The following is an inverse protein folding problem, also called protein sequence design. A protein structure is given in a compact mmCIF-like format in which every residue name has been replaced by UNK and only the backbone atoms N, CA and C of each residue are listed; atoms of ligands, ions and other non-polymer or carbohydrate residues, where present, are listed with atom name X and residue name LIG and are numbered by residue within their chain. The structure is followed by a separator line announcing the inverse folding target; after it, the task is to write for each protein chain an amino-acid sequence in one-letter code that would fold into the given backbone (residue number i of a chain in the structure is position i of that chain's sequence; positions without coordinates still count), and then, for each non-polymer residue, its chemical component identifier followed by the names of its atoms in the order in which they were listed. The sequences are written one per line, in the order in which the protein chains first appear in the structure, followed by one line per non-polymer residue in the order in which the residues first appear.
data_IF_247941600754
#
_entry.id   IF_247941600754
#
_cell.length_a   1.000
_cell.length_b   1.000
_cell.length_c   1.000
_cell.angle_alpha   90.00
_cell.angle_beta   90.00
_cell.angle_gamma   90.00
#
_symmetry.space_group_name_H-M   'P 1'
#
loop_
_entity.id
_entity.type
_entity.pdbx_description
1 polymer ?
#
# COMPACT_ATOMS: atom_id res chain seq x y z
N UNK A 1 -12.77 13.96 1.60
CA UNK A 1 -10.89 13.88 1.46
C UNK A 1 -10.14 14.35 2.05
N UNK A 2 -10.12 14.18 3.43
CA UNK A 2 -9.43 13.68 4.54
C UNK A 2 -9.37 12.24 5.19
N UNK A 3 -9.33 11.16 4.73
CA UNK A 3 -9.74 10.09 4.46
C UNK A 3 -8.68 9.09 3.71
N UNK A 4 -8.35 9.40 2.94
CA UNK A 4 -7.64 8.00 1.81
C UNK A 4 -6.25 7.69 2.08
N UNK A 5 -5.85 8.97 2.79
CA UNK A 5 -4.34 8.97 3.80
C UNK A 5 -4.52 6.82 4.87
N UNK A 6 -5.47 6.77 5.58
CA UNK A 6 -6.15 5.61 6.26
C UNK A 6 -6.02 4.72 5.23
N UNK A 7 -6.65 4.97 3.95
CA UNK A 7 -7.14 3.27 3.18
C UNK A 7 -5.51 2.83 2.69
N UNK A 8 -4.55 3.68 2.25
CA UNK A 8 -3.17 3.30 1.86
C UNK A 8 -2.36 2.71 3.12
N UNK A 9 -2.40 3.49 4.31
CA UNK A 9 -1.82 2.67 5.71
C UNK A 9 -2.48 0.71 5.83
N UNK A 10 -3.76 1.17 5.63
CA UNK A 10 -4.40 -0.16 5.53
C UNK A 10 -4.00 -1.17 4.50
N UNK A 11 -4.00 -0.57 3.09
CA UNK A 11 -3.49 -1.84 1.91
C UNK A 11 -1.78 -2.16 2.60
N UNK A 12 -1.05 -0.78 2.72
CA UNK A 12 0.38 -1.29 3.21
C UNK A 12 0.18 -2.50 3.89
N UNK A 13 -0.42 -2.44 5.20
CA UNK A 13 -0.61 -3.33 6.29
C UNK A 13 -0.67 -4.59 5.64
N UNK A 14 -1.96 -4.75 4.74
CA UNK A 14 -2.66 -6.19 4.16
C UNK A 14 -1.22 -6.06 3.10
N UNK A 15 -0.30 -5.70 2.29
CA UNK A 15 1.08 -6.40 1.80
C UNK A 15 2.20 -6.73 2.95
N UNK A 16 1.78 -6.64 4.08
CA UNK A 16 3.17 -6.64 5.29
C UNK A 16 2.19 -7.81 5.64
N UNK A 17 0.99 -8.55 5.19
CA UNK A 17 0.56 -9.69 5.72
C UNK A 17 -0.27 -9.88 6.74
N UNK A 18 -1.16 -8.19 7.28
CA UNK A 18 -1.72 -8.12 7.78
C UNK A 18 -3.28 -8.34 7.65
N UNK A 19 -3.94 -9.33 8.10
CA UNK A 19 -4.96 -9.45 7.27
C UNK A 19 -6.82 -9.40 8.68
N UNK A 20 -6.51 -9.11 9.89
CA UNK A 20 -7.26 -9.33 10.80
C UNK A 20 -7.85 -7.61 11.37
N UNK A 21 -8.81 -7.51 11.53
CA UNK A 21 -9.43 -6.36 12.03
C UNK A 21 -8.93 -5.79 13.37
N UNK A 22 -8.82 -6.57 14.30
CA UNK A 22 -7.66 -6.37 15.67
C UNK A 22 -6.48 -6.07 15.70
N UNK A 23 -5.86 -6.87 14.31
CA UNK A 23 -4.23 -6.10 14.31
C UNK A 23 -4.10 -4.86 13.71
N UNK A 24 -4.83 -5.05 12.25
CA UNK A 24 -5.26 -3.76 11.77
C UNK A 24 -5.34 -2.23 12.68
N UNK A 25 -6.21 -2.56 13.58
CA UNK A 25 -6.62 -1.48 14.73
C UNK A 25 -5.18 -1.85 15.53
N UNK A 26 -4.52 -2.48 16.11
CA UNK A 26 -3.14 -2.73 16.97
C UNK A 26 -1.74 -1.69 16.32
N UNK A 27 -1.93 -1.83 15.11
CA UNK A 27 -1.08 -1.69 14.30
C UNK A 27 -1.12 -0.12 13.90
N UNK A 28 -1.99 -0.03 13.04
CA UNK A 28 -2.75 1.36 12.90
C UNK A 28 -2.86 2.48 13.94
N UNK A 29 -3.22 2.56 15.62
CA UNK A 29 -3.94 3.26 16.53
C UNK A 29 -5.19 3.80 16.03
N UNK A 30 -6.09 3.25 15.01
CA UNK A 30 -7.13 4.15 14.59
C UNK A 30 -8.40 3.61 15.89
N UNK A 31 -9.05 4.29 15.65
CA UNK A 31 -10.67 4.19 16.12
C UNK A 31 -11.21 3.18 15.52
N UNK A 32 -12.30 2.17 16.00
CA UNK A 32 -12.65 1.03 15.75
C UNK A 32 -13.47 1.67 14.15
N UNK A 33 -14.45 2.17 14.91
CA UNK A 33 -15.27 3.29 13.90
C UNK A 33 -14.81 3.26 12.49
N UNK A 34 -13.70 4.42 12.83
CA UNK A 34 -13.13 4.71 11.56
C UNK A 34 -12.37 3.55 10.57
N UNK A 35 -11.70 2.60 11.27
CA UNK A 35 -11.04 1.45 10.68
C UNK A 35 -12.11 0.51 9.91
N UNK A 36 -13.33 0.34 10.82
CA UNK A 36 -14.45 -0.31 10.11
C UNK A 36 -14.96 0.78 8.63
N UNK A 37 -15.25 1.84 8.81
CA UNK A 37 -15.72 2.62 7.52
C UNK A 37 -14.54 2.45 7.10
N UNK A 38 -13.28 2.56 6.86
CA UNK A 38 -12.39 2.30 5.65
C UNK A 38 -12.14 0.78 4.97
N UNK A 39 -12.26 -0.23 6.01
CA UNK A 39 -12.56 -1.32 5.61
C UNK A 39 -13.33 -1.55 4.44
N UNK A 40 -14.99 -1.40 4.81
CA UNK A 40 -16.03 -1.78 4.05
C UNK A 40 -16.03 -0.53 2.75
N UNK A 41 -15.45 0.18 2.52
CA UNK A 41 -14.79 1.18 1.71
C UNK A 41 -13.74 0.49 1.01
N UNK A 42 -12.88 -0.12 0.79
CA UNK A 42 -11.72 -0.25 0.42
C UNK A 42 -12.19 -1.66 -0.11
N UNK A 43 -13.80 -2.49 0.45
CA UNK A 43 -14.04 -4.27 0.04
C UNK A 43 -15.05 -3.68 -1.10
N UNK A 44 -16.12 -2.02 -0.96
CA UNK A 44 -16.93 -1.83 -1.95
C UNK A 44 -16.01 -1.68 -2.95
N UNK A 45 -14.83 -0.74 -2.81
CA UNK A 45 -14.25 -0.75 -4.20
C UNK A 45 -13.53 -1.49 -4.96
N UNK A 46 -13.59 -2.98 -4.43
CA UNK A 46 -12.92 -4.19 -4.42
C UNK A 46 -11.73 -4.12 -4.68
N UNK A 47 -11.20 -3.76 -3.70
CA UNK A 47 -9.78 -3.35 -3.36
C UNK A 47 -9.05 -4.60 -2.20
N UNK A 48 -10.07 -4.84 -1.40
CA UNK A 48 -9.84 -5.46 -0.38
C UNK A 48 -11.44 -6.71 -0.39
N UNK A 49 -11.24 -8.00 0.00
CA UNK A 49 -12.51 -8.54 0.05
C UNK A 49 -12.65 -9.41 0.89
N UNK A 50 -13.47 -9.89 1.48
CA UNK A 50 -13.80 -10.47 3.04
C UNK A 50 -13.73 -12.16 2.84
N UNK A 51 -12.97 -12.36 3.84
CA UNK A 51 -12.93 -14.14 3.70
C UNK A 51 -13.19 -14.88 5.02
N UNK A 52 -13.66 -16.06 4.97
CA UNK A 52 -13.60 -16.70 6.70
C UNK A 52 -11.90 -17.06 6.80
N UNK A 53 -11.56 -17.08 8.16
CA UNK A 53 -10.08 -17.26 8.27
C UNK A 53 -10.32 -18.24 8.13
N UNK A 54 -8.48 -18.45 7.66
CA UNK A 54 -8.14 -19.67 7.05
C UNK A 54 -7.75 -20.71 8.15
N UNK A 55 -7.46 -19.87 9.83
CA UNK A 55 -7.46 -21.47 10.94
C UNK A 55 -8.87 -22.10 11.14
N UNK A 56 -10.38 -21.51 10.40
CA UNK A 56 -11.38 -22.39 10.32
C UNK A 56 -12.20 -21.61 11.68
N UNK A 57 -11.53 -20.96 12.27
CA UNK A 57 -12.42 -19.68 13.28
C UNK A 57 -13.70 -19.27 12.72
N UNK A 58 -14.55 -18.13 13.44
CA UNK A 58 -15.78 -17.28 13.16
C UNK A 58 -15.18 -16.00 12.76
N UNK A 59 -13.56 -15.85 12.89
CA UNK A 59 -13.32 -14.57 12.26
C UNK A 59 -13.59 -14.19 10.84
N UNK A 60 -13.69 -13.21 10.44
CA UNK A 60 -13.32 -12.92 8.86
C UNK A 60 -11.75 -12.08 8.29
N UNK A 61 -11.39 -12.25 8.03
CA UNK A 61 -9.83 -11.75 7.13
C UNK A 61 -10.13 -10.97 5.93
N UNK A 62 -9.45 -9.98 6.06
CA UNK A 62 -9.57 -8.76 4.73
C UNK A 62 -8.43 -8.91 3.78
N UNK A 63 -8.51 -9.94 2.68
CA UNK A 63 -7.51 -10.15 1.68
C UNK A 63 -7.67 -9.13 0.58
N UNK A 64 -6.29 -8.48 -0.06
CA UNK A 64 -5.95 -8.80 -1.33
C UNK A 64 -7.15 -8.81 -2.32
N UNK A 65 -7.44 -8.40 -2.96
CA UNK A 65 -8.03 -8.69 -4.32
C UNK A 65 -6.72 -8.30 -5.31
N UNK A 66 -6.99 -9.11 -6.91
CA UNK A 66 -5.98 -8.65 -7.74
C UNK A 66 -5.96 -7.22 -8.53
N UNK A 67 -7.38 -6.28 -8.15
CA UNK A 67 -7.17 -4.74 -8.06
C UNK A 67 -6.27 -4.42 -7.35
N UNK A 68 -6.34 -5.03 -5.75
CA UNK A 68 -5.80 -4.24 -4.89
C UNK A 68 -4.24 -4.35 -5.23
N UNK A 69 -3.85 -5.73 -5.64
CA UNK A 69 -2.56 -5.99 -5.94
C UNK A 69 -1.48 -5.09 -6.60
N UNK A 70 -2.27 -4.46 -7.77
CA UNK A 70 -1.93 -3.32 -8.71
C UNK A 70 -1.64 -2.34 -7.46
N UNK A 71 -2.49 -1.81 -6.61
CA UNK A 71 -1.48 -0.75 -5.56
C UNK A 71 0.13 -0.94 -5.05
N UNK A 72 0.27 -2.38 -5.41
CA UNK A 72 1.71 -2.27 -5.08
C UNK A 72 2.83 -1.53 -5.57
N UNK A 73 3.46 -0.85 -6.76
CA UNK A 73 3.90 0.15 -7.06
C UNK A 73 3.25 1.75 -6.00
N UNK A 74 2.35 1.67 -5.82
CA UNK A 74 2.11 3.00 -5.06
C UNK A 74 2.71 2.89 -3.55
N UNK A 75 2.40 1.84 -2.98
CA UNK A 75 3.10 0.97 -1.76
C UNK A 75 4.74 1.46 -1.84
N UNK A 76 5.09 1.06 -2.82
CA UNK A 76 6.68 0.72 -2.97
C UNK A 76 7.46 2.12 -2.82
N UNK A 77 7.18 3.01 -3.50
CA UNK A 77 6.83 4.66 -3.60
C UNK A 77 7.05 5.37 -2.43
N UNK A 78 5.88 5.20 -1.97
CA UNK A 78 5.72 5.39 -0.76
C UNK A 78 6.28 4.91 1.05
N UNK A 79 7.25 4.01 0.59
CA UNK A 79 8.29 3.43 1.65
C UNK A 79 9.21 3.79 1.55
N UNK A 80 9.75 4.01 -0.20
CA UNK A 80 10.98 4.70 -0.23
C UNK A 80 11.20 6.05 0.15
N UNK A 81 9.97 6.52 -0.22
CA UNK A 81 9.88 8.25 0.25
C UNK A 81 9.84 8.26 1.59
N UNK A 82 9.15 7.53 2.35
CA UNK A 82 9.31 7.57 3.77
C UNK A 82 11.07 7.38 4.24
N UNK A 83 11.57 6.25 3.79
CA UNK A 83 12.78 6.09 4.48
C UNK A 83 14.03 6.58 4.19
N UNK A 84 13.84 7.91 3.10
CA UNK A 84 14.40 8.89 2.87
C UNK A 84 14.12 10.34 3.14
N UNK A 85 13.36 10.36 4.20
CA UNK A 85 12.24 11.70 4.81
C UNK A 85 12.26 11.48 6.64
N UNK A 86 11.67 10.66 6.53
CA UNK A 86 10.94 10.16 7.90
C UNK A 86 11.47 9.26 9.04
N UNK A 87 13.24 9.24 9.22
CA UNK A 87 14.19 8.49 9.64
C UNK A 87 15.80 9.65 9.81
N UNK A 88 15.81 9.71 11.19
CA UNK A 88 16.51 9.82 11.37
C UNK A 88 18.07 9.53 11.09
N UNK A 89 19.02 9.92 10.70
CA UNK A 89 20.28 9.57 10.50
C UNK A 89 20.98 8.41 11.50
N UNK A 90 20.82 7.13 11.21
CA UNK A 90 21.03 6.16 12.19
C UNK A 90 19.97 5.47 12.89
N UNK A 91 18.12 5.81 12.48
CA UNK A 91 17.53 5.37 12.94
C UNK A 91 17.13 3.99 12.20
N UNK A 92 16.94 2.82 12.80
CA UNK A 92 16.28 1.95 12.15
C UNK A 92 14.74 1.82 11.49
N UNK A 93 14.93 0.98 10.29
CA UNK A 93 13.52 0.77 9.59
C UNK A 93 13.43 0.01 8.34
N UNK A 94 12.49 -0.38 8.63
CA UNK A 94 12.07 -1.92 8.04
C UNK A 94 12.41 -1.69 6.21
N UNK A 95 12.75 -2.39 5.28
CA UNK A 95 13.11 -2.16 4.20
C UNK A 95 12.55 -3.30 3.43
N UNK A 96 11.98 -2.84 2.42
CA UNK A 96 11.21 -3.86 1.08
C UNK A 96 12.74 -4.73 0.80
N UNK A 97 12.69 -6.04 0.80
CA UNK A 97 13.55 -6.87 -0.23
C UNK A 97 13.09 -7.51 -1.38
N UNK A 98 13.68 -8.25 -1.75
CA UNK A 98 13.32 -9.12 -2.47
C UNK A 98 13.45 -10.30 -2.41
N UNK A 99 12.45 -11.69 -2.37
CA UNK A 99 12.46 -12.79 -1.59
C UNK A 99 13.66 -13.62 -1.92
N UNK A 100 14.35 -13.95 -3.32
CA UNK A 100 15.45 -14.57 -3.70
C UNK A 100 16.45 -14.46 -3.07
N UNK A 101 16.88 -12.77 -3.45
CA UNK A 101 18.10 -11.95 -2.97
C UNK A 101 18.11 -11.90 -1.55
N UNK A 102 17.36 -11.44 -0.82
CA UNK A 102 17.06 -10.85 0.34
C UNK A 102 17.83 -8.75 0.02
N UNK A 103 17.91 -8.87 -0.99
CA UNK A 103 18.54 -7.11 -1.31
C UNK A 103 17.71 -6.49 -0.98
N UNK A 104 17.60 -5.28 -0.76
CA UNK A 104 16.46 -4.18 -1.18
C UNK A 104 16.47 -4.20 -2.42
N UNK A 105 15.04 -3.57 -2.70
CA UNK A 105 14.41 -3.61 -4.24
C UNK A 105 14.89 -2.35 -4.34
N UNK A 106 15.11 -2.07 -5.88
CA UNK A 106 15.97 -0.49 -6.51
C UNK A 106 15.16 0.33 -6.05
N UNK A 107 15.24 1.57 -5.98
CA UNK A 107 14.50 2.51 -6.40
C UNK A 107 13.26 2.95 -7.53
N UNK A 108 12.13 2.67 -7.11
CA UNK A 108 11.40 2.82 -8.23
C UNK A 108 11.01 4.32 -8.87
N UNK A 109 11.29 3.99 -10.23
CA UNK A 109 11.59 4.54 -11.49
C UNK A 109 10.84 4.59 -12.24
N UNK A 110 9.72 5.38 -13.09
CA UNK A 110 9.11 5.03 -14.39
C UNK A 110 10.22 5.03 -15.42
N UNK A 111 10.35 3.83 -15.72
CA UNK A 111 11.19 3.81 -17.20
C UNK A 111 10.18 4.06 -18.45
N UNK A 112 11.12 4.76 -19.43
CA UNK A 112 10.67 5.08 -20.73
C UNK A 112 10.61 4.10 -21.91
N UNK A 113 10.12 3.96 -22.83
CA UNK A 113 10.23 3.19 -23.56
C UNK A 113 11.40 2.79 -24.48
N UNK A 114 12.33 3.54 -24.40
CA UNK A 114 14.14 3.18 -24.78
C UNK A 114 14.83 3.31 -23.25
N UNK A 115 14.25 2.82 -22.13
CA UNK A 115 14.73 2.01 -21.04
C UNK A 115 15.43 3.11 -20.45
N UNK A 116 15.63 4.36 -20.42
CA UNK A 116 15.83 5.47 -19.73
C UNK A 116 14.68 6.12 -18.63
N UNK A 117 15.29 6.42 -17.39
CA UNK A 117 14.34 6.77 -16.16
C UNK A 117 13.63 8.15 -16.60
N UNK A 118 12.33 7.97 -16.27
CA UNK A 118 11.58 9.29 -16.67
C UNK A 118 11.23 10.11 -15.14
N UNK A 119 11.22 11.61 -15.16
CA UNK A 119 11.52 12.31 -14.03
C UNK A 119 10.18 13.32 -14.54
N UNK A 120 10.27 14.28 -13.31
CA UNK A 120 9.64 15.43 -14.58
C UNK A 120 9.74 16.60 -14.98
N UNK A 121 11.25 16.38 -15.32
CA UNK A 121 11.89 17.65 -16.29
C UNK A 121 12.17 16.64 -17.65
N UNK A 122 11.54 15.36 -17.90
CA UNK A 122 11.19 14.47 -19.06
C UNK A 122 9.93 13.84 -19.58
N UNK A 123 8.99 14.38 -18.18
CA UNK A 123 7.91 14.02 -18.69
C UNK A 123 6.94 14.90 -18.57
N UNK A 124 5.67 14.85 -18.89
CA UNK A 124 4.07 16.44 -19.47
C UNK A 124 2.94 15.30 -19.17
N UNK A 125 2.17 15.98 -18.43
CA UNK A 125 0.68 15.52 -18.35
C UNK A 125 -0.11 15.77 -19.89
N UNK A 126 -0.57 15.13 -20.70
CA UNK A 126 -1.25 15.65 -21.79
C UNK A 126 -2.79 15.67 -21.54
N UNK A 127 -3.78 16.87 -21.09
CA UNK A 127 -5.17 17.16 -21.17
C UNK A 127 -5.83 16.92 -22.28
N UNK A 128 -6.88 15.61 -21.90
CA UNK A 128 -7.54 15.83 -23.13
C UNK A 128 -8.69 17.16 -22.97
N UNK A 129 -9.19 17.71 -23.56
CA UNK A 129 -10.35 18.81 -23.81
C UNK A 129 -11.89 17.63 -23.58
N UNK A 130 -12.28 18.25 -22.52
CA UNK A 130 -13.76 17.55 -22.21
C UNK A 130 -14.61 18.16 -23.52
N UNK A 131 -14.89 17.48 -24.63
CA UNK A 131 -15.92 18.01 -25.98
C UNK A 131 -17.12 17.64 -25.06
#
# INVERSE_FOLDING_TARGET
MLGDWWSLLIIRDAFDGISRFSEFQKNLGMAKNILSTRLRTLVAQGILQVSPAADGSAYQEYLLTDKGREIFPIIVALRQWGEDHLFAAGEDYSRLVENDSGQPIPRMTPIGHAGQALNLGNTRVVKVDEE
#
